data_IF_088056236808
#
_entry.id   IF_088056236808
#
_cell.length_a   1.000
_cell.length_b   1.000
_cell.length_c   1.000
_cell.angle_alpha   90.00
_cell.angle_beta   90.00
_cell.angle_gamma   90.00
#
_symmetry.space_group_name_H-M   'P 1'
#
loop_
_entity.id
_entity.type
_entity.pdbx_description
1 polymer ?
#
# COMPACT_ATOMS: atom_id res chain seq x y z
N UNK A 1 40.77 11.11 25.42
CA UNK A 1 39.48 10.70 26.50
C UNK A 1 37.94 11.01 25.14
N UNK A 2 37.95 12.72 24.92
CA UNK A 2 36.94 13.02 23.94
C UNK A 2 36.59 12.05 22.78
N UNK A 3 37.89 11.94 21.43
CA UNK A 3 37.62 11.04 20.36
C UNK A 3 36.95 9.56 20.81
N UNK A 4 37.34 9.44 21.65
CA UNK A 4 36.90 7.66 22.56
C UNK A 4 35.83 7.87 22.31
N UNK A 5 34.75 8.63 23.59
CA UNK A 5 33.48 8.72 24.39
C UNK A 5 32.81 8.80 22.61
N UNK A 6 33.36 10.07 21.92
CA UNK A 6 32.83 10.31 20.46
C UNK A 6 32.63 8.94 19.75
N UNK A 7 33.67 8.03 19.39
CA UNK A 7 33.42 6.83 18.98
C UNK A 7 32.64 6.06 19.68
N UNK A 8 32.82 5.86 21.22
CA UNK A 8 31.49 5.13 21.76
C UNK A 8 29.95 5.52 21.96
N UNK A 9 30.04 6.75 22.08
CA UNK A 9 28.47 7.22 21.21
C UNK A 9 27.79 7.09 19.95
N UNK A 10 28.83 7.11 19.05
CA UNK A 10 28.18 6.64 17.51
C UNK A 10 28.32 4.97 17.57
N UNK A 11 28.65 4.22 18.02
CA UNK A 11 28.70 3.09 18.04
C UNK A 11 27.31 2.43 19.07
N UNK A 12 27.08 3.00 20.21
CA UNK A 12 25.77 3.05 20.60
C UNK A 12 24.68 3.46 20.08
N UNK A 13 24.59 4.59 18.87
CA UNK A 13 23.28 5.19 18.37
C UNK A 13 23.67 4.03 17.06
N UNK A 14 24.48 3.76 16.60
CA UNK A 14 24.38 2.64 15.60
C UNK A 14 23.02 1.09 16.03
N UNK A 15 23.87 0.90 17.06
CA UNK A 15 23.70 -0.14 17.42
C UNK A 15 21.88 0.12 18.03
N UNK A 16 21.35 1.21 18.67
CA UNK A 16 20.15 2.00 19.01
C UNK A 16 19.45 1.62 17.60
N UNK A 17 19.58 2.50 16.76
CA UNK A 17 19.23 2.44 15.56
C UNK A 17 19.06 0.86 14.70
N UNK A 18 20.31 0.23 14.84
CA UNK A 18 20.05 -1.16 14.41
C UNK A 18 18.73 -1.67 14.90
N UNK A 19 18.75 -1.80 16.15
CA UNK A 19 17.20 -2.66 16.99
C UNK A 19 16.02 -2.07 16.99
N UNK A 20 15.67 -0.52 16.90
CA UNK A 20 15.05 -0.09 15.93
C UNK A 20 14.33 -0.18 15.11
N UNK A 21 15.00 -0.39 13.86
CA UNK A 21 14.90 -1.11 12.41
C UNK A 21 14.68 -2.56 12.92
N UNK A 22 15.09 -3.26 13.21
CA UNK A 22 14.91 -4.70 13.33
C UNK A 22 13.51 -4.72 13.88
N UNK A 23 13.52 -3.91 15.37
CA UNK A 23 11.66 -4.51 15.42
C UNK A 23 10.63 -3.48 14.51
N UNK A 24 10.86 -2.88 13.61
CA UNK A 24 10.39 -2.13 12.88
C UNK A 24 9.94 -3.14 11.75
N UNK A 25 10.86 -4.03 11.25
CA UNK A 25 10.65 -5.04 10.19
C UNK A 25 9.88 -6.09 10.84
N UNK A 26 10.12 -6.82 12.32
CA UNK A 26 9.12 -7.73 12.60
C UNK A 26 7.50 -7.28 12.84
N UNK A 27 7.46 -6.15 13.34
CA UNK A 27 6.34 -5.33 13.29
C UNK A 27 5.79 -5.13 11.62
N UNK A 28 5.89 -5.25 10.74
CA UNK A 28 5.80 -4.76 9.31
C UNK A 28 5.76 -6.30 9.05
N UNK A 29 6.04 -7.37 8.97
CA UNK A 29 6.12 -8.68 8.78
C UNK A 29 4.88 -9.09 9.58
N UNK A 30 4.78 -9.24 11.10
CA UNK A 30 3.59 -9.08 11.65
C UNK A 30 1.82 -8.51 10.98
N UNK A 31 2.42 -7.21 10.54
CA UNK A 31 1.15 -6.67 10.06
C UNK A 31 0.94 -7.05 8.67
N UNK A 32 2.03 -7.69 7.87
CA UNK A 32 1.54 -8.08 6.76
C UNK A 32 0.89 -9.68 6.46
N UNK A 33 1.43 -10.19 7.69
CA UNK A 33 0.99 -11.93 8.12
C UNK A 33 -0.67 -11.41 8.19
N UNK A 34 -1.07 -10.14 9.25
CA UNK A 34 -2.29 -10.24 9.50
C UNK A 34 -3.44 -9.55 8.83
N UNK A 35 -2.97 -9.28 7.75
CA UNK A 35 -3.08 -8.62 6.40
C UNK A 35 -3.56 -9.81 5.43
N UNK A 36 -2.61 -10.70 4.82
CA UNK A 36 -2.76 -11.73 4.48
C UNK A 36 -4.40 -12.70 5.18
N UNK A 37 -4.27 -13.06 6.26
CA UNK A 37 -5.30 -13.63 6.96
C UNK A 37 -6.49 -12.83 6.71
N UNK A 38 -5.96 -11.25 7.02
CA UNK A 38 -7.62 -10.63 6.47
C UNK A 38 -8.23 -10.85 4.88
N UNK A 39 -7.50 -11.01 4.15
CA UNK A 39 -7.51 -11.30 2.51
C UNK A 39 -7.98 -12.34 2.48
N UNK A 40 -7.65 -13.75 2.71
CA UNK A 40 -8.39 -14.77 3.10
C UNK A 40 -9.41 -15.29 3.47
N UNK A 41 -9.79 -14.32 4.47
CA UNK A 41 -11.36 -14.53 5.00
C UNK A 41 -12.31 -13.71 4.44
N UNK A 42 -11.89 -12.71 3.65
CA UNK A 42 -12.17 -11.70 2.60
C UNK A 42 -12.94 -12.70 1.13
N UNK A 43 -12.00 -13.20 1.26
CA UNK A 43 -11.46 -14.18 -0.19
C UNK A 43 -11.74 -15.49 -0.01
N UNK A 44 -13.10 -16.36 0.72
CA UNK A 44 -12.68 -17.85 0.83
C UNK A 44 -12.48 -18.71 -0.75
N UNK A 45 -13.19 -18.01 -1.91
CA UNK A 45 -12.80 -18.60 -2.90
C UNK A 45 -11.93 -17.96 -3.79
N UNK A 46 -11.10 -17.20 -3.52
CA UNK A 46 -10.23 -16.43 -4.50
C UNK A 46 -10.69 -15.30 -5.06
N UNK A 47 -10.51 -15.06 -6.30
CA UNK A 47 -11.11 -14.47 -7.11
C UNK A 47 -12.54 -14.23 -7.67
N UNK A 48 -12.79 -15.90 -7.70
CA UNK A 48 -14.52 -16.61 -7.83
C UNK A 48 -15.38 -16.23 -6.76
N UNK A 49 -14.54 -15.14 -5.70
CA UNK A 49 -15.71 -14.90 -4.33
C UNK A 49 -16.75 -14.10 -5.16
N UNK A 50 -18.08 -14.38 -4.87
CA UNK A 50 -19.10 -12.95 -5.57
C UNK A 50 -19.41 -12.01 -4.52
N UNK A 51 -19.47 -10.95 -5.22
CA UNK A 51 -19.58 -9.68 -4.71
C UNK A 51 -20.85 -9.60 -3.76
N UNK A 52 -21.66 -10.21 -3.70
CA UNK A 52 -22.53 -10.23 -2.57
C UNK A 52 -21.82 -11.01 -1.00
N UNK A 53 -21.35 -12.27 -0.88
CA UNK A 53 -20.27 -12.56 0.10
C UNK A 53 -19.62 -11.91 0.59
N UNK A 54 -18.74 -10.90 -0.21
CA UNK A 54 -17.49 -9.90 -0.27
C UNK A 54 -18.51 -9.01 0.84
N UNK A 55 -19.41 -8.66 0.28
CA UNK A 55 -20.51 -7.15 0.77
C UNK A 55 -20.36 -7.78 1.90
N UNK A 56 -21.23 -9.10 2.36
CA UNK A 56 -21.59 -9.15 3.63
C UNK A 56 -20.83 -9.34 4.51
N UNK A 57 -19.34 -9.83 4.08
CA UNK A 57 -18.20 -10.01 5.07
C UNK A 57 -17.28 -8.23 5.36
N UNK A 58 -17.36 -7.85 4.61
CA UNK A 58 -17.35 -6.31 4.55
C UNK A 58 -18.18 -5.98 5.90
N UNK A 59 -19.62 -5.61 5.81
CA UNK A 59 -20.37 -5.82 6.81
C UNK A 59 -19.83 -6.12 8.02
N UNK A 60 -19.39 -7.68 8.09
CA UNK A 60 -19.46 -8.31 9.35
C UNK A 60 -18.03 -7.76 10.25
N UNK A 61 -16.94 -8.05 9.45
CA UNK A 61 -15.60 -7.27 9.83
C UNK A 61 -15.70 -5.76 10.42
N UNK A 62 -16.49 -5.22 9.70
CA UNK A 62 -16.68 -3.50 9.93
C UNK A 62 -14.79 -2.96 9.51
N UNK A 63 -14.50 -2.97 8.61
CA UNK A 63 -12.87 -2.45 8.68
C UNK A 63 -12.69 -1.49 8.71
N UNK A 64 -11.90 -0.38 9.44
CA UNK A 64 -11.91 0.68 9.16
C UNK A 64 -10.82 1.35 7.58
N UNK A 65 -11.92 2.44 6.97
CA UNK A 65 -11.19 2.86 5.78
C UNK A 65 -9.59 2.54 5.44
N UNK A 66 -8.75 2.95 6.45
CA UNK A 66 -7.41 2.96 6.71
C UNK A 66 -7.05 1.01 6.35
N UNK A 67 -7.75 0.61 7.34
CA UNK A 67 -7.56 -1.10 6.91
C UNK A 67 -7.38 -1.44 5.66
N UNK A 68 -8.68 -0.83 5.00
CA UNK A 68 -8.86 -1.43 3.66
C UNK A 68 -7.85 -1.04 2.63
N UNK A 69 -7.46 0.44 3.10
CA UNK A 69 -6.18 1.15 1.97
C UNK A 69 -5.46 0.16 2.28
N UNK A 70 -4.59 -0.40 3.49
CA UNK A 70 -3.68 -1.43 3.75
C UNK A 70 -3.65 -2.64 3.06
N UNK A 71 -5.03 -3.08 3.14
CA UNK A 71 -5.60 -4.42 2.02
C UNK A 71 -5.53 -4.41 0.49
N UNK A 72 -5.48 -3.11 -0.06
CA UNK A 72 -4.94 -2.95 -1.47
C UNK A 72 -3.63 -2.56 -1.55
N UNK A 73 -3.08 -1.60 -0.87
CA UNK A 73 -1.51 -1.66 -1.06
C UNK A 73 -0.60 -2.90 -0.80
N UNK A 74 -1.25 -3.76 0.37
CA UNK A 74 -0.75 -5.49 0.17
C UNK A 74 -1.01 -6.45 -0.56
N UNK A 75 -2.21 -6.75 -1.38
CA UNK A 75 -2.58 -7.01 -2.70
C UNK A 75 -1.93 -6.56 -3.70
N UNK A 76 -1.41 -5.08 -3.40
CA UNK A 76 -0.82 -4.53 -5.46
C UNK A 76 0.76 -4.88 -4.73
N UNK A 77 1.12 -4.74 -3.59
CA UNK A 77 2.50 -5.62 -3.41
C UNK A 77 2.93 -7.21 -3.79
N UNK A 78 2.04 -7.91 -3.63
CA UNK A 78 1.48 -9.04 -3.70
C UNK A 78 1.61 -9.28 -5.37
N UNK A 79 0.73 -8.69 -5.83
CA UNK A 79 0.70 -8.69 -7.57
C UNK A 79 1.82 -7.78 -8.35
N UNK A 80 2.72 -7.12 -7.63
CA UNK A 80 3.91 -6.61 -8.27
C UNK A 80 5.07 -7.94 -8.16
N UNK A 81 4.82 -8.13 -7.25
CA UNK A 81 5.87 -9.22 -7.00
C UNK A 81 5.69 -10.64 -7.66
N UNK A 82 4.58 -11.11 -8.14
CA UNK A 82 3.80 -11.96 -8.53
C UNK A 82 4.28 -11.97 -10.33
N UNK A 83 4.01 -10.98 -10.70
CA UNK A 83 4.15 -10.01 -12.00
C UNK A 83 5.79 -10.16 -11.90
N UNK A 84 6.73 -10.31 -11.31
CA UNK A 84 7.76 -10.15 -11.29
C UNK A 84 8.63 -8.78 -11.67
N UNK A 85 7.63 -7.77 -11.31
CA UNK A 85 7.83 -6.57 -11.70
C UNK A 85 9.36 -6.23 -10.51
N UNK A 86 9.77 -4.88 -10.61
CA UNK A 86 10.81 -4.76 -9.48
C UNK A 86 9.63 -3.89 -8.32
N UNK A 87 10.25 -4.36 -7.46
CA UNK A 87 9.82 -4.09 -6.03
C UNK A 87 10.71 -4.04 -4.99
N UNK A 88 11.06 -3.09 -3.59
CA UNK A 88 11.70 -3.03 -3.21
C UNK A 88 11.30 -4.22 -2.11
N UNK A 89 12.27 -5.17 -2.06
CA UNK A 89 12.21 -5.97 -0.75
C UNK A 89 12.96 -5.81 0.42
N UNK A 90 12.73 -5.86 1.42
CA UNK A 90 13.74 -5.65 2.77
C UNK A 90 14.19 -6.95 3.18
N UNK A 91 15.54 -6.94 3.15
CA UNK A 91 16.30 -8.46 3.72
C UNK A 91 16.85 -8.13 4.77
N UNK A 92 16.76 -8.90 5.87
CA UNK A 92 17.02 -8.64 6.99
C UNK A 92 18.19 -9.65 7.10
N UNK A 93 19.61 -9.02 7.02
CA UNK A 93 20.97 -9.95 7.17
C UNK A 93 21.12 -9.96 8.81
N UNK A 94 21.85 -11.06 9.18
CA UNK A 94 22.16 -11.29 10.82
C UNK A 94 22.84 -9.80 11.31
N UNK A 95 23.62 -9.05 10.54
CA UNK A 95 24.54 -7.81 10.78
C UNK A 95 23.67 -6.63 10.47
N UNK A 96 22.93 -6.30 9.29
CA UNK A 96 22.19 -5.14 8.94
C UNK A 96 20.72 -5.41 8.32
N UNK A 97 19.76 -4.30 8.54
CA UNK A 97 18.63 -4.47 7.24
C UNK A 97 18.92 -3.78 6.14
N UNK A 98 19.22 -4.27 4.60
CA UNK A 98 19.06 -3.57 3.60
C UNK A 98 17.96 -3.49 2.78
N UNK A 99 17.26 -2.63 2.23
CA UNK A 99 16.28 -2.66 1.07
C UNK A 99 17.10 -2.88 -0.03
N UNK A 100 17.08 -3.73 -0.89
CA UNK A 100 17.24 -4.25 -2.18
C UNK A 100 16.08 -4.44 -2.96
N UNK A 101 16.05 -3.63 -4.24
CA UNK A 101 15.38 -3.86 -5.63
C UNK A 101 15.47 -5.14 -5.92
N UNK A 102 14.46 -6.03 -5.85
CA UNK A 102 13.90 -7.24 -6.39
C UNK A 102 13.12 -7.30 -7.73
N UNK A 103 13.82 -8.13 -8.26
CA UNK A 103 13.01 -8.36 -9.53
C UNK A 103 13.31 -9.82 -10.15
N UNK A 104 12.67 -10.68 -9.67
CA UNK A 104 11.93 -11.96 -10.44
C UNK A 104 11.79 -11.69 -11.64
N UNK A 105 12.57 -12.02 -12.88
CA UNK A 105 12.54 -12.13 -14.04
C UNK A 105 11.17 -13.06 -14.35
N UNK A 106 10.93 -14.04 -13.67
CA UNK A 106 10.12 -14.75 -13.56
C UNK A 106 8.44 -14.51 -12.74
N UNK A 107 7.37 -15.07 -13.77
CA UNK A 107 5.92 -14.45 -13.37
C UNK A 107 5.59 -15.82 -12.76
N UNK A 108 4.91 -15.43 -11.46
CA UNK A 108 4.41 -16.72 -10.36
C UNK A 108 3.16 -16.65 -10.76
N UNK A 109 2.41 -17.30 -11.93
CA UNK A 109 1.41 -17.28 -12.80
C UNK A 109 0.20 -17.99 -11.45
N UNK A 110 0.85 -18.64 -10.70
CA UNK A 110 -0.40 -19.74 -9.67
C UNK A 110 -0.86 -18.24 -8.27
N UNK A 111 0.47 -17.63 -7.89
CA UNK A 111 -0.03 -16.43 -7.09
C UNK A 111 -0.49 -15.53 -7.83
N UNK A 112 -0.68 -14.96 -8.82
CA UNK A 112 -1.08 -13.99 -9.66
C UNK A 112 -3.08 -14.71 -10.18
N UNK A 113 -2.79 -16.03 -10.70
CA UNK A 113 -4.64 -16.43 -10.96
C UNK A 113 -5.01 -16.44 -9.55
N UNK A 114 -4.41 -16.14 -8.29
CA UNK A 114 -5.11 -15.97 -6.87
C UNK A 114 -5.67 -14.61 -6.23
N UNK A 115 -5.04 -13.43 -6.62
CA UNK A 115 -4.95 -12.45 -6.43
C UNK A 115 -5.41 -11.09 -7.70
N UNK A 116 -4.91 -11.53 -8.32
CA UNK A 116 -5.63 -11.08 -9.67
C UNK A 116 -7.19 -10.15 -9.83
N UNK A 117 -7.45 -9.21 -9.63
CA UNK A 117 -8.47 -8.55 -9.93
C UNK A 117 -9.02 -8.52 -8.31
N UNK A 118 -8.33 -8.99 -7.13
CA UNK A 118 -9.03 -8.83 -6.27
C UNK A 118 -8.97 -7.29 -5.87
N UNK A 119 -8.32 -6.64 -5.91
CA UNK A 119 -8.03 -4.84 -5.63
C UNK A 119 -9.67 -4.56 -6.13
N UNK A 120 -10.21 -4.61 -7.34
CA UNK A 120 -11.26 -4.53 -7.96
C UNK A 120 -12.50 -4.93 -7.78
N UNK A 121 -12.00 -5.60 -7.27
CA UNK A 121 -13.56 -7.06 -6.42
C UNK A 121 -13.93 -5.99 -5.33
N UNK A 122 -12.61 -5.46 -4.22
CA UNK A 122 -13.03 -5.02 -2.93
C UNK A 122 -13.47 -3.62 -3.62
N UNK A 123 -13.35 -2.76 -4.38
CA UNK A 123 -13.30 -1.61 -4.58
C UNK A 123 -15.16 -1.66 -5.64
N UNK A 124 -15.59 -2.52 -6.26
CA UNK A 124 -16.92 -2.78 -6.56
C UNK A 124 -18.06 -3.19 -5.13
N UNK A 125 -17.49 -4.07 -4.00
CA UNK A 125 -18.17 -3.72 -3.18
C UNK A 125 -18.55 -3.24 -2.15
N UNK A 126 -17.50 -1.81 -2.11
CA UNK A 126 -17.16 -0.82 -1.54
C UNK A 126 -18.46 0.31 -1.95
N UNK A 127 -18.18 0.45 -3.63
CA UNK A 127 -18.74 0.84 -4.53
C UNK A 127 -20.72 0.56 -3.94
N UNK A 128 -20.93 -0.71 -3.81
CA UNK A 128 -22.36 -0.98 -3.45
C UNK A 128 -22.61 -0.68 -2.22
N UNK A 129 -21.86 -0.63 -1.00
CA UNK A 129 -22.29 -0.01 0.14
C UNK A 129 -22.14 1.39 0.08
N UNK A 130 -21.33 2.40 -0.33
CA UNK A 130 -21.34 3.48 -0.91
C UNK A 130 -23.04 3.86 -1.68
N UNK A 131 -23.46 2.81 -2.37
CA UNK A 131 -24.59 3.42 -2.51
C UNK A 131 -25.74 3.33 -2.07
N UNK A 132 -25.72 1.45 -1.57
CA UNK A 132 -26.81 1.66 -0.87
C UNK A 132 -27.04 2.44 0.68
N UNK A 133 -25.95 2.78 1.12
CA UNK A 133 -25.53 4.18 2.14
C UNK A 133 -26.21 5.66 1.95
N UNK A 134 -26.03 5.99 0.42
CA UNK A 134 -26.41 6.74 -0.16
C UNK A 134 -28.12 7.34 -0.04
N UNK A 135 -28.48 5.98 -0.77
CA UNK A 135 -29.82 5.72 -0.46
C UNK A 135 -30.81 5.89 0.57
N UNK A 136 -29.91 5.02 1.67
CA UNK A 136 -30.39 5.46 2.84
C UNK A 136 -30.77 6.57 3.76
N UNK A 137 -29.37 7.58 3.37
CA UNK A 137 -29.89 8.93 3.42
C UNK A 137 -30.79 9.56 3.06
N UNK A 138 -30.58 9.62 1.43
CA UNK A 138 -32.13 10.37 0.73
C UNK A 138 -33.20 10.08 0.81
N UNK A 139 -33.55 8.22 1.76
CA UNK A 139 -34.85 7.91 2.16
C UNK A 139 -35.01 8.49 3.42
N UNK A 140 -34.15 8.46 4.52
CA UNK A 140 -34.29 9.08 5.99
C UNK A 140 -34.22 10.66 5.69
N UNK A 141 -34.38 11.33 4.74
CA UNK A 141 -33.99 12.54 4.68
C UNK A 141 -33.30 13.38 5.66
N UNK A 142 -31.76 13.06 6.10
CA UNK A 142 -31.20 12.97 7.06
C UNK A 142 -29.67 13.86 5.89
N UNK A 143 -29.57 14.78 6.66
CA UNK A 143 -28.41 15.75 5.92
C UNK A 143 -27.11 15.62 6.58
N UNK A 144 -27.05 15.17 7.49
CA UNK A 144 -26.01 15.52 8.58
C UNK A 144 -24.93 13.86 8.63
N UNK A 145 -23.71 14.25 8.96
CA UNK A 145 -22.84 12.80 8.86
C UNK A 145 -22.35 12.85 10.70
N UNK A 146 -22.60 12.26 11.18
CA UNK A 146 -22.43 11.69 12.40
C UNK A 146 -20.81 11.47 12.22
N UNK A 147 -20.38 11.58 13.62
CA UNK A 147 -18.51 11.29 13.50
C UNK A 147 -18.44 9.59 13.40
N UNK A 148 -19.18 9.22 14.05
CA UNK A 148 -18.81 7.54 13.74
C UNK A 148 -18.74 6.78 12.58
N UNK A 149 -19.95 8.06 11.14
CA UNK A 149 -20.40 7.67 10.27
C UNK A 149 -19.00 8.05 8.81
N UNK A 150 -18.71 9.14 9.76
CA UNK A 150 -17.73 9.71 8.86
C UNK A 150 -16.19 8.72 8.72
N UNK A 151 -16.18 8.01 10.22
CA UNK A 151 -14.85 6.81 10.41
C UNK A 151 -14.60 5.38 10.27
N UNK A 152 -15.74 5.28 9.61
CA UNK A 152 -16.38 3.90 9.41
C UNK A 152 -17.06 3.61 8.19
N UNK A 153 -17.11 3.01 6.82
CA UNK A 153 -17.48 2.82 5.50
C UNK A 153 -18.74 3.68 5.01
N UNK A 154 -19.49 4.76 5.73
CA UNK A 154 -20.83 5.18 5.96
C UNK A 154 -20.25 7.07 5.62
N UNK A 155 -19.06 7.53 5.16
CA UNK A 155 -19.10 8.35 4.15
C UNK A 155 -19.40 8.44 3.18
N UNK A 156 -19.90 7.04 2.46
CA UNK A 156 -20.54 7.47 0.88
C UNK A 156 -19.62 7.49 -0.04
N UNK A 157 -17.96 7.61 0.68
CA UNK A 157 -16.74 8.08 -0.61
C UNK A 157 -15.74 7.12 0.10
N UNK A 158 -16.01 5.65 0.27
CA UNK A 158 -14.86 4.53 0.44
C UNK A 158 -14.55 4.10 -0.70
N UNK A 159 -15.31 4.01 -1.81
CA UNK A 159 -14.82 3.35 -3.26
C UNK A 159 -14.16 4.39 -3.73
N UNK A 160 -14.35 5.47 -3.69
CA UNK A 160 -13.89 6.71 -4.48
C UNK A 160 -12.25 6.80 -3.74
N UNK A 161 -11.83 6.57 -2.67
CA UNK A 161 -10.95 6.97 -1.69
C UNK A 161 -9.95 4.96 -2.24
N UNK A 162 -10.54 3.84 -2.36
CA UNK A 162 -9.82 3.18 -2.56
C UNK A 162 -9.56 3.10 -3.80
N UNK A 163 -10.26 3.65 -5.12
CA UNK A 163 -10.31 3.75 -6.27
C UNK A 163 -8.96 4.65 -6.67
N UNK A 164 -8.87 5.87 -5.88
CA UNK A 164 -7.69 6.57 -5.99
C UNK A 164 -6.30 6.29 -5.36
N UNK A 165 -6.13 5.24 -4.35
CA UNK A 165 -5.29 4.81 -3.63
C UNK A 165 -5.03 3.49 -4.84
N UNK A 166 -5.62 2.77 -5.62
CA UNK A 166 -5.43 1.43 -6.80
C UNK A 166 -4.39 2.53 -8.05
N UNK A 167 -5.15 3.57 -7.94
CA UNK A 167 -4.68 4.11 -9.38
C UNK A 167 -3.51 4.81 -8.69
N UNK A 168 -3.18 5.22 -7.74
CA UNK A 168 -1.74 5.80 -7.40
C UNK A 168 -0.50 4.51 -7.83
N UNK A 169 -1.25 3.65 -6.74
CA UNK A 169 -0.12 2.37 -6.89
C UNK A 169 0.10 1.85 -8.24
N UNK A 170 -0.79 1.46 -9.06
CA UNK A 170 -0.89 1.00 -10.33
C UNK A 170 0.17 2.13 -11.17
N UNK A 171 0.00 3.40 -10.89
CA UNK A 171 0.92 4.85 -11.36
C UNK A 171 2.34 4.24 -11.58
N UNK A 172 2.63 3.78 -10.58
CA UNK A 172 4.03 3.64 -9.46
C UNK A 172 4.82 2.50 -10.90
N UNK A 173 3.96 1.90 -11.87
CA UNK A 173 4.81 0.61 -12.14
C UNK A 173 4.12 1.03 -14.26
N UNK A 174 3.69 2.05 -14.53
CA UNK A 174 3.23 2.36 -15.79
C UNK A 174 4.53 2.99 -16.51
N UNK A 175 4.52 2.22 -17.30
CA UNK A 175 6.00 2.84 -18.10
C UNK A 175 5.66 4.49 -18.81
N UNK A 176 4.79 5.00 -19.09
CA UNK A 176 4.46 6.39 -19.70
C UNK A 176 4.63 7.08 -18.23
N UNK A 177 4.28 6.76 -17.29
CA UNK A 177 4.53 7.53 -16.14
C UNK A 177 6.34 7.40 -15.94
N UNK A 178 7.09 6.43 -15.84
CA UNK A 178 8.17 6.49 -15.61
C UNK A 178 9.03 7.11 -16.30
N UNK A 179 8.17 7.56 -17.82
CA UNK A 179 9.27 7.86 -18.73
C UNK A 179 8.85 9.35 -18.43
N UNK A 180 7.35 9.91 -18.26
CA UNK A 180 7.41 11.48 -17.73
C UNK A 180 8.43 11.96 -16.68
N UNK A 181 8.43 11.11 -15.22
CA UNK A 181 9.49 11.08 -14.34
C UNK A 181 10.91 11.38 -14.80
N UNK A 182 11.64 10.46 -16.00
CA UNK A 182 12.76 10.75 -15.78
C UNK A 182 12.76 11.85 -16.85
N UNK A 183 12.05 12.04 -17.87
CA UNK A 183 12.14 13.62 -18.78
C UNK A 183 11.98 14.56 -17.92
N UNK A 184 11.42 14.63 -16.50
CA UNK A 184 11.14 15.40 -15.98
C UNK A 184 12.18 15.62 -14.92
N UNK A 185 13.62 14.47 -14.37
CA UNK A 185 14.81 14.88 -13.85
C UNK A 185 15.45 15.25 -14.56
N UNK A 186 15.68 14.63 -15.91
CA UNK A 186 16.80 15.00 -17.12
C UNK A 186 16.69 16.96 -17.05
N UNK A 187 15.43 17.37 -17.28
CA UNK A 187 15.08 18.75 -17.46
C UNK A 187 15.65 18.98 -15.99
N UNK A 188 14.80 18.65 -14.81
CA UNK A 188 15.78 19.55 -13.71
C UNK A 188 17.53 19.41 -13.60
N UNK A 189 17.97 18.66 -14.28
CA UNK A 189 19.09 18.05 -14.39
C UNK A 189 19.91 19.69 -15.06
N UNK A 190 19.17 19.60 -16.25
CA UNK A 190 19.97 20.04 -17.40
C UNK A 190 19.83 21.64 -16.78
N UNK A 191 18.81 21.83 -16.29
CA UNK A 191 18.93 23.45 -15.33
C UNK A 191 19.66 23.85 -14.64
N UNK A 192 19.97 22.76 -13.91
CA UNK A 192 20.82 22.86 -12.61
C UNK A 192 22.29 23.14 -13.23
N UNK A 193 22.73 22.67 -14.41
CA UNK A 193 23.93 22.72 -15.21
C UNK A 193 23.70 23.76 -16.00
N UNK A 194 23.00 24.23 -16.62
CA UNK A 194 22.96 25.64 -17.21
C UNK A 194 22.83 26.73 -16.14
N UNK A 195 22.32 26.62 -14.75
CA UNK A 195 22.51 27.62 -13.71
C UNK A 195 23.56 27.49 -12.97
N UNK A 196 24.54 26.76 -12.96
CA UNK A 196 26.25 26.18 -12.73
C UNK A 196 27.32 26.72 -13.67
N UNK A 197 26.79 26.74 -14.72
CA UNK A 197 28.09 27.41 -16.05
C UNK A 197 27.46 28.84 -16.40
N UNK A 198 26.57 29.68 -15.54
CA UNK A 198 26.04 31.46 -15.51
C UNK A 198 26.31 31.61 -14.06
N UNK A 199 27.22 30.75 -13.36
CA UNK A 199 28.11 31.33 -12.20
C UNK A 199 29.48 31.60 -12.53
N UNK A 200 30.17 32.85 -12.35
CA UNK A 200 31.48 33.04 -12.78
C UNK A 200 32.30 32.86 -11.67
#
# INVERSE_FOLDING_TARGET
RMLRRARELLAEASAEEETLRASLIDKKHDQNIQLDKTIAELFPSGPSTPTTTLVAQLRQKHLSTDKLIRLIERLHEREVAAKGLHHVEQTSTTDHTKFQVVSSNEVNKAELARIEGLIDNIIDAASFLDEEWRQEKKNRNDKHLHYAEKVHWTAGNVADELKHKARELRREHDDQFKKRQNDYYEAARKKKKDEKDLKP
#
